data_IF_920828848913
#
_entry.id   IF_920828848913
#
_cell.length_a   1.000
_cell.length_b   1.000
_cell.length_c   1.000
_cell.angle_alpha   90.00
_cell.angle_beta   90.00
_cell.angle_gamma   90.00
#
_symmetry.space_group_name_H-M   'P 1'
#
loop_
_entity.id
_entity.type
_entity.pdbx_description
1 polymer ?
#
# COMPACT_ATOMS: atom_id res chain seq x y z
N UNK A 1 -40.61 -26.53 16.23
CA UNK A 1 -39.30 -27.08 16.54
C UNK A 1 -38.64 -27.03 15.05
N UNK A 2 -38.92 -27.12 14.01
CA UNK A 2 -38.27 -27.20 12.27
C UNK A 2 -37.93 -25.85 12.16
N UNK A 3 -38.68 -24.41 13.01
CA UNK A 3 -38.34 -23.08 12.32
C UNK A 3 -37.23 -22.84 13.47
N UNK A 4 -36.97 -23.16 14.28
CA UNK A 4 -36.50 -22.79 15.61
C UNK A 4 -34.79 -23.89 14.90
N UNK A 5 -34.82 -24.77 14.32
CA UNK A 5 -33.36 -25.22 13.50
C UNK A 5 -33.01 -24.68 12.36
N UNK A 6 -34.31 -23.87 11.88
CA UNK A 6 -33.82 -23.01 10.72
C UNK A 6 -32.96 -21.95 10.69
N UNK A 7 -33.56 -21.17 12.03
CA UNK A 7 -32.95 -20.12 12.58
C UNK A 7 -31.28 -20.10 12.99
N UNK A 8 -31.28 -21.28 13.86
CA UNK A 8 -29.70 -21.63 14.22
C UNK A 8 -29.16 -21.81 13.05
N UNK A 9 -29.08 -22.50 11.88
CA UNK A 9 -28.54 -22.90 10.92
C UNK A 9 -28.44 -21.40 9.83
N UNK A 10 -29.43 -20.61 9.87
CA UNK A 10 -29.43 -19.61 9.34
C UNK A 10 -28.20 -17.98 9.82
N UNK A 11 -28.65 -18.09 11.25
CA UNK A 11 -27.45 -17.26 12.09
C UNK A 11 -25.90 -18.50 12.43
N UNK A 12 -26.40 -19.17 12.06
CA UNK A 12 -24.33 -19.77 11.54
C UNK A 12 -23.81 -19.62 10.21
N UNK A 13 -24.43 -19.17 9.60
CA UNK A 13 -24.40 -19.09 7.75
C UNK A 13 -24.46 -17.70 8.25
N UNK A 14 -24.56 -16.63 8.85
CA UNK A 14 -24.75 -15.37 8.89
C UNK A 14 -23.31 -15.11 9.97
N UNK A 15 -23.06 -15.58 10.81
CA UNK A 15 -21.89 -15.97 11.42
C UNK A 15 -20.32 -15.95 10.53
N UNK A 16 -20.51 -16.98 9.95
CA UNK A 16 -19.77 -17.33 9.21
C UNK A 16 -19.65 -16.12 7.94
N UNK A 17 -20.09 -15.57 7.31
CA UNK A 17 -20.31 -14.40 6.09
C UNK A 17 -19.81 -13.36 6.90
N UNK A 18 -19.89 -13.20 8.02
CA UNK A 18 -19.48 -11.80 9.03
C UNK A 18 -18.04 -11.87 9.36
N UNK A 19 -17.76 -13.19 9.26
CA UNK A 19 -16.44 -13.10 9.73
C UNK A 19 -15.75 -13.54 8.96
N UNK A 20 -15.87 -13.75 7.32
CA UNK A 20 -15.13 -13.39 5.76
C UNK A 20 -14.75 -12.37 6.11
N UNK A 21 -16.00 -11.66 5.82
CA UNK A 21 -15.81 -10.04 5.65
C UNK A 21 -15.60 -9.28 6.41
N UNK A 22 -14.71 -9.26 7.93
CA UNK A 22 -14.05 -8.85 8.57
C UNK A 22 -12.85 -9.52 8.06
N UNK A 23 -12.10 -10.63 7.95
CA UNK A 23 -11.16 -11.30 7.64
C UNK A 23 -10.48 -10.23 6.20
N UNK A 24 -11.10 -10.57 5.35
CA UNK A 24 -11.01 -9.79 4.16
C UNK A 24 -10.92 -7.88 4.18
N UNK A 25 -11.55 -7.45 5.11
CA UNK A 25 -11.61 -5.71 5.36
C UNK A 25 -10.05 -5.61 6.31
N UNK A 26 -9.72 -6.60 7.26
CA UNK A 26 -8.13 -6.39 7.89
C UNK A 26 -7.47 -6.94 6.74
N UNK A 27 -7.17 -7.66 6.13
CA UNK A 27 -5.93 -7.85 5.31
C UNK A 27 -5.58 -6.97 4.10
N UNK A 28 -6.73 -6.08 3.54
CA UNK A 28 -7.00 -4.90 2.41
C UNK A 28 -7.40 -4.15 3.28
N UNK A 29 -6.67 -3.47 4.16
CA UNK A 29 -6.98 -1.96 4.77
C UNK A 29 -6.32 -1.23 4.35
N UNK A 30 -4.84 -1.54 3.61
CA UNK A 30 -4.16 -1.03 2.96
C UNK A 30 -3.89 0.06 1.84
N UNK A 31 -5.30 -1.43 1.22
CA UNK A 31 -5.67 -0.86 -0.18
C UNK A 31 -6.80 -0.45 -0.35
N UNK A 32 -7.64 0.12 0.73
CA UNK A 32 -8.73 0.70 1.10
C UNK A 32 -8.69 2.11 1.50
N UNK A 33 -7.41 2.45 1.75
CA UNK A 33 -6.78 3.43 1.78
C UNK A 33 -6.30 4.50 0.74
N UNK A 34 -5.68 3.53 0.25
CA UNK A 34 -5.41 3.72 -1.41
C UNK A 34 -6.37 4.32 -1.88
N UNK A 35 -7.41 3.33 -2.15
CA UNK A 35 -8.43 3.81 -2.88
C UNK A 35 -9.24 4.88 -2.37
N UNK A 36 -9.51 5.07 -1.16
CA UNK A 36 -10.25 6.00 -0.55
C UNK A 36 -8.89 7.57 -0.62
N UNK A 37 -7.79 7.48 -0.97
CA UNK A 37 -6.78 8.65 -1.35
C UNK A 37 -7.71 8.94 -2.91
N UNK A 38 -7.19 8.50 -3.73
CA UNK A 38 -7.79 8.35 -5.10
C UNK A 38 -9.10 9.16 -5.31
N UNK A 39 -10.35 8.69 -4.75
CA UNK A 39 -11.77 9.06 -4.93
C UNK A 39 -11.52 10.26 -4.28
N UNK A 40 -10.77 10.92 -3.21
CA UNK A 40 -11.07 12.21 -2.43
C UNK A 40 -9.86 12.95 -2.80
N UNK A 41 -8.86 12.86 -3.24
CA UNK A 41 -7.20 13.43 -3.23
C UNK A 41 -7.57 15.02 -3.12
N UNK A 42 -8.92 15.50 -3.74
CA UNK A 42 -8.81 17.10 -3.83
C UNK A 42 -9.26 17.29 -2.63
N UNK A 43 -9.93 16.59 -1.81
CA UNK A 43 -10.32 17.40 -0.15
C UNK A 43 -9.06 16.95 0.45
N UNK A 44 -8.65 15.91 0.62
CA UNK A 44 -7.24 15.45 1.51
C UNK A 44 -5.83 16.20 1.09
N UNK A 45 -6.24 16.70 -0.11
CA UNK A 45 -4.64 18.11 -0.58
C UNK A 45 -5.34 19.39 0.24
N UNK A 46 -6.20 19.70 0.06
CA UNK A 46 -6.88 20.92 1.02
C UNK A 46 -7.05 21.02 2.03
N UNK A 47 -7.28 19.47 2.92
CA UNK A 47 -7.28 19.46 4.41
C UNK A 47 -6.09 19.37 5.24
N UNK A 48 -4.86 18.30 4.07
CA UNK A 48 -4.02 17.56 4.85
C UNK A 48 -2.59 17.82 4.26
N UNK A 49 -2.67 18.78 3.30
CA UNK A 49 -1.60 18.82 2.72
C UNK A 49 -0.59 19.64 3.30
N UNK A 50 0.69 19.81 4.00
CA UNK A 50 1.43 20.27 4.98
C UNK A 50 2.55 21.26 4.04
N UNK A 51 2.47 21.32 2.53
CA UNK A 51 3.13 21.85 1.70
C UNK A 51 2.57 22.32 0.80
N UNK A 52 1.53 23.49 0.80
CA UNK A 52 0.78 24.01 -0.07
C UNK A 52 1.68 25.20 -0.49
N UNK A 53 2.62 25.82 -0.56
CA UNK A 53 3.17 26.81 -0.26
C UNK A 53 4.19 26.43 -1.71
N UNK A 54 4.85 24.68 -1.60
CA UNK A 54 5.87 24.46 -2.52
C UNK A 54 5.13 23.70 -2.88
N UNK A 55 5.09 23.50 -4.54
CA UNK A 55 4.30 22.89 -5.35
C UNK A 55 5.37 21.60 -5.86
N UNK A 56 6.37 22.46 -5.86
CA UNK A 56 7.84 21.90 -6.55
C UNK A 56 7.84 20.10 -5.73
N UNK A 57 7.87 20.05 -4.29
CA UNK A 57 7.23 18.66 -3.55
C UNK A 57 6.68 18.03 -3.74
N UNK A 58 5.48 18.23 -4.43
CA UNK A 58 4.17 17.10 -5.08
C UNK A 58 3.96 16.53 -3.94
N UNK A 59 3.14 17.25 -2.78
CA UNK A 59 3.02 16.30 -2.02
C UNK A 59 1.00 16.25 -1.96
N UNK A 60 0.50 16.77 -2.57
CA UNK A 60 -0.93 16.25 -3.34
C UNK A 60 -1.37 15.36 -2.50
N UNK A 61 -1.48 15.37 -1.21
CA UNK A 61 -2.02 14.60 0.04
C UNK A 61 -1.35 13.01 0.44
N UNK A 62 -0.25 13.18 -0.88
CA UNK A 62 0.61 11.87 -0.40
C UNK A 62 1.37 12.30 0.70
N UNK A 63 1.98 12.84 1.32
CA UNK A 63 2.62 13.18 2.76
C UNK A 63 1.49 12.28 3.67
N UNK A 64 -0.04 13.04 3.55
CA UNK A 64 -0.82 12.06 4.63
C UNK A 64 -1.21 10.40 4.62
N UNK A 65 -1.01 10.15 3.14
CA UNK A 65 -0.99 8.95 2.66
C UNK A 65 -0.43 8.02 3.34
N UNK A 66 1.09 8.14 3.40
CA UNK A 66 2.49 7.94 3.89
C UNK A 66 2.28 7.96 5.22
N UNK A 67 2.12 8.64 6.14
CA UNK A 67 1.83 9.01 7.76
C UNK A 67 0.90 7.54 8.03
N UNK A 68 0.01 7.78 7.31
CA UNK A 68 -1.34 6.63 7.74
C UNK A 68 -0.92 5.39 7.58
N UNK A 69 0.09 5.15 6.63
CA UNK A 69 0.46 3.57 6.58
C UNK A 69 1.35 3.22 7.49
N UNK A 70 2.13 4.26 8.09
CA UNK A 70 4.01 4.63 9.10
C UNK A 70 2.82 4.27 10.62
N UNK A 71 1.90 4.49 10.38
CA UNK A 71 0.93 4.50 12.20
C UNK A 71 0.10 2.98 11.92
N UNK A 72 -0.49 2.88 10.88
CA UNK A 72 -1.09 1.46 10.38
C UNK A 72 0.02 0.35 11.09
N UNK A 73 1.36 0.32 10.63
CA UNK A 73 2.41 -0.52 10.62
C UNK A 73 2.94 -0.48 12.29
N UNK A 74 3.08 0.80 12.82
CA UNK A 74 3.44 0.97 14.00
C UNK A 74 2.32 0.24 15.46
N UNK A 75 1.13 -0.02 14.58
CA UNK A 75 -0.56 -0.36 15.22
C UNK A 75 0.15 -2.47 15.17
N UNK A 76 0.85 -2.51 14.40
CA UNK A 76 0.84 -3.65 14.09
C UNK A 76 1.70 -4.75 14.98
N UNK A 77 2.75 -3.58 15.57
CA UNK A 77 4.55 -3.67 15.63
C UNK A 77 4.04 -3.95 17.82
N UNK A 78 3.08 -3.46 18.04
CA UNK A 78 2.37 -3.85 19.35
C UNK A 78 1.58 -4.74 19.18
N UNK A 79 1.48 -5.85 18.31
CA UNK A 79 0.48 -6.63 18.46
C UNK A 79 1.31 -8.36 17.83
N UNK A 80 1.73 -9.05 19.10
CA UNK A 80 2.80 -9.89 18.50
C UNK A 80 1.83 -11.34 17.81
N UNK A 81 1.04 -10.86 16.71
CA UNK A 81 0.57 -12.02 15.51
C UNK A 81 1.32 -11.08 14.53
N UNK A 82 1.46 -9.58 14.47
CA UNK A 82 1.83 -9.39 13.32
C UNK A 82 2.96 -9.45 12.64
N UNK A 83 3.15 -10.46 12.24
CA UNK A 83 4.59 -10.32 11.28
C UNK A 83 4.13 -11.13 9.89
N UNK A 84 3.97 -10.39 8.78
CA UNK A 84 3.76 -11.24 7.47
C UNK A 84 3.88 -9.46 6.54
N UNK A 85 4.71 -9.16 6.49
CA UNK A 85 5.02 -8.55 5.22
C UNK A 85 5.72 -9.38 4.24
N UNK A 86 4.98 -10.03 3.46
CA UNK A 86 5.35 -10.62 2.12
C UNK A 86 6.66 -9.99 1.68
N UNK A 87 7.86 -9.96 2.23
CA UNK A 87 9.44 -9.49 1.48
C UNK A 87 8.88 -10.23 0.22
N UNK A 88 8.87 -9.95 -0.96
CA UNK A 88 9.06 -9.73 -1.97
C UNK A 88 10.74 -9.66 -2.66
N UNK A 89 10.83 -10.52 -2.90
CA UNK A 89 12.75 -10.95 -3.05
C UNK A 89 12.37 -10.29 -4.59
N UNK A 90 13.17 -8.92 -4.79
CA UNK A 90 13.50 -8.41 -5.92
C UNK A 90 13.61 -9.02 -7.11
N UNK A 91 15.03 -10.13 -6.57
CA UNK A 91 15.23 -11.44 -7.50
C UNK A 91 14.33 -12.07 -8.10
N UNK A 92 13.24 -12.27 -7.42
CA UNK A 92 11.95 -13.18 -8.29
C UNK A 92 11.30 -12.31 -9.19
N UNK A 93 11.33 -10.95 -9.32
CA UNK A 93 10.96 -9.90 -10.61
C UNK A 93 12.08 -9.42 -11.70
N UNK A 94 13.43 -9.77 -11.34
CA UNK A 94 14.53 -9.94 -12.46
C UNK A 94 14.59 -11.50 -13.13
N UNK A 95 13.73 -12.52 -12.40
CA UNK A 95 13.90 -13.47 -12.99
C UNK A 95 12.56 -13.61 -13.99
N UNK A 96 11.46 -13.26 -13.62
CA UNK A 96 10.38 -12.97 -14.36
C UNK A 96 10.87 -12.24 -15.34
N UNK A 97 11.31 -10.99 -15.31
CA UNK A 97 11.39 -10.16 -17.00
C UNK A 97 12.33 -10.22 -17.49
N UNK A 98 13.45 -11.16 -16.99
CA UNK A 98 14.18 -11.77 -18.11
C UNK A 98 13.69 -12.84 -18.97
N UNK A 99 12.71 -13.65 -18.82
CA UNK A 99 11.67 -14.92 -19.13
C UNK A 99 11.18 -14.10 -20.09
N UNK A 100 10.83 -13.00 -20.02
CA UNK A 100 9.63 -12.35 -21.06
C UNK A 100 10.52 -11.67 -22.22
N UNK A 101 12.01 -11.12 -21.72
CA UNK A 101 12.65 -10.75 -23.11
C UNK A 101 13.29 -12.09 -24.19
N UNK A 102 12.66 -13.12 -24.19
CA UNK A 102 13.26 -14.12 -25.07
C UNK A 102 11.88 -14.66 -25.78
N UNK A 103 11.47 -13.92 -26.56
CA UNK A 103 10.27 -13.92 -27.62
C UNK A 103 11.19 -13.54 -28.85
N UNK A 104 11.61 -14.17 -29.66
CA UNK A 104 11.84 -14.18 -31.00
C UNK A 104 11.05 -13.23 -31.54
N UNK A 105 11.16 -12.28 -31.84
CA UNK A 105 10.52 -11.99 -33.13
C UNK A 105 11.44 -10.90 -34.16
N UNK A 106 11.81 -11.36 -35.44
CA UNK A 106 12.31 -11.09 -36.44
C UNK A 106 12.13 -9.77 -36.83
N UNK A 107 12.88 -8.77 -36.70
CA UNK A 107 12.62 -7.46 -37.69
C UNK A 107 11.62 -6.65 -37.57
N UNK A 108 12.18 -5.46 -36.66
CA UNK A 108 12.23 -4.11 -37.12
C UNK A 108 12.73 -3.40 -36.26
N UNK A 109 13.71 -2.49 -35.91
CA UNK A 109 14.38 -1.61 -35.05
C UNK A 109 12.96 -0.21 -35.13
N UNK A 110 12.23 -0.11 -33.84
CA UNK A 110 12.16 1.71 -33.39
C UNK A 110 12.84 1.43 -31.96
N UNK A 111 13.97 2.34 -32.21
CA UNK A 111 15.05 2.57 -31.18
C UNK A 111 13.97 3.08 -29.83
N UNK A 112 13.59 2.12 -28.45
CA UNK A 112 13.03 3.05 -27.29
C UNK A 112 14.76 3.67 -27.03
N UNK A 113 15.22 4.50 -26.57
CA UNK A 113 15.69 4.82 -25.53
C UNK A 113 15.47 4.86 -24.52
N UNK A 114 16.31 3.46 -24.40
CA UNK A 114 16.15 3.11 -22.43
C UNK A 114 17.12 4.49 -22.21
N UNK A 115 16.94 5.54 -21.55
CA UNK A 115 18.00 6.05 -20.93
C UNK A 115 18.57 4.87 -19.77
N UNK A 116 20.26 4.73 -19.44
CA UNK A 116 20.82 4.74 -18.59
C UNK A 116 20.51 5.13 -16.88
N UNK A 117 19.24 4.61 -16.57
CA UNK A 117 19.35 5.19 -15.10
C UNK A 117 20.29 4.97 -14.48
N UNK A 118 21.86 5.40 -14.00
CA UNK A 118 22.58 5.31 -13.09
C UNK A 118 21.69 5.55 -11.73
N UNK A 119 21.75 4.27 -11.17
CA UNK A 119 21.45 4.87 -9.15
C UNK A 119 22.76 5.45 -8.95
N UNK A 120 22.86 6.42 -8.33
CA UNK A 120 23.80 7.04 -7.46
C UNK A 120 23.07 6.77 -6.35
N UNK A 121 23.85 6.01 -5.27
CA UNK A 121 23.21 5.87 -3.81
C UNK A 121 22.52 7.17 -3.26
N UNK A 122 21.58 7.37 -3.42
CA UNK A 122 20.38 8.27 -2.45
C UNK A 122 21.07 8.16 -0.46
N UNK A 123 22.17 8.95 -0.62
CA UNK A 123 22.54 8.83 1.01
C UNK A 123 22.16 10.02 1.48
N UNK A 124 20.31 9.86 1.45
CA UNK A 124 19.27 10.73 2.21
C UNK A 124 19.22 9.75 3.42
N UNK A 125 20.30 10.23 4.45
CA UNK A 125 19.91 9.84 5.56
C UNK A 125 18.50 10.55 6.12
N UNK A 126 17.31 10.22 5.94
CA UNK A 126 16.09 10.96 6.81
C UNK A 126 16.34 10.42 8.08
N UNK A 127 16.57 10.99 8.67
CA UNK A 127 17.21 11.31 10.58
C UNK A 127 15.20 11.52 11.20
N UNK A 128 14.43 11.03 10.89
CA UNK A 128 13.05 11.15 11.57
C UNK A 128 13.62 10.12 12.80
N UNK A 129 14.38 11.15 14.00
CA UNK A 129 14.38 10.59 15.44
C UNK A 129 15.33 12.10 15.58
N UNK A 130 13.99 13.13 15.78
CA UNK A 130 14.17 14.41 16.77
C UNK A 130 12.68 14.57 17.22
N UNK A 131 12.78 13.97 18.84
CA UNK A 131 10.96 15.09 18.84
C UNK A 131 11.05 16.32 18.97
N UNK A 132 9.85 17.20 18.91
CA UNK A 132 9.61 18.21 18.36
C UNK A 132 10.09 19.25 19.59
N UNK A 133 10.87 20.14 19.66
CA UNK A 133 10.79 21.58 20.64
C UNK A 133 9.39 21.91 21.26
N UNK A 134 9.45 21.68 22.34
CA UNK A 134 8.91 22.27 23.51
C UNK A 134 8.85 23.70 23.42
N UNK A 135 7.31 24.31 23.04
CA UNK A 135 7.17 26.21 23.27
C UNK A 135 6.83 25.78 24.88
#
# INVERSE_FOLDING_TARGET
MFIYICDVRIASQISSIIVALLFIYSINFKSLLTINYFLNTAEITELFCINKEKPKLECNGKCHLAKQFVETEKQADDNPFTNQQPAYNLDILSIILNQSFQLNDSEQQEKVSFGQITYSTIEQSYSILSPPPKA
#
